data_IF_539483675998
#
_entry.id   IF_539483675998
#
_cell.length_a   1.000
_cell.length_b   1.000
_cell.length_c   1.000
_cell.angle_alpha   90.00
_cell.angle_beta   90.00
_cell.angle_gamma   90.00
#
_symmetry.space_group_name_H-M   'P 1'
#
loop_
_entity.id
_entity.type
_entity.pdbx_description
1 polymer ?
#
# COMPACT_ATOMS: atom_id res chain seq x y z
N UNK A 1 2.44 22.93 10.20
CA UNK A 1 2.60 22.14 11.52
C UNK A 1 1.86 20.48 10.76
N UNK A 2 0.68 20.25 10.23
CA UNK A 2 0.45 18.74 9.37
C UNK A 2 1.30 18.11 8.83
N UNK A 3 2.60 18.78 7.87
CA UNK A 3 3.57 17.71 8.05
C UNK A 3 4.27 17.65 8.82
N UNK A 4 4.58 17.62 10.43
CA UNK A 4 5.42 17.80 11.24
C UNK A 4 4.66 16.58 12.09
N UNK A 5 2.99 16.85 12.21
CA UNK A 5 2.12 15.87 12.91
C UNK A 5 2.04 14.73 12.29
N UNK A 6 2.42 14.63 10.77
CA UNK A 6 2.39 13.35 10.02
C UNK A 6 3.06 12.17 10.15
N UNK A 7 4.70 13.21 10.21
CA UNK A 7 5.44 12.37 9.92
C UNK A 7 5.66 12.14 11.30
N UNK A 8 5.52 12.62 12.54
CA UNK A 8 5.28 11.89 14.36
C UNK A 8 4.56 10.68 14.36
N UNK A 9 3.03 10.68 13.32
CA UNK A 9 2.30 9.53 13.25
C UNK A 9 2.64 8.47 12.85
N UNK A 10 3.22 8.70 11.28
CA UNK A 10 4.16 7.72 10.87
C UNK A 10 4.77 6.90 11.78
N UNK A 11 5.96 7.72 12.15
CA UNK A 11 7.28 7.35 12.69
C UNK A 11 6.82 6.16 13.82
N UNK A 12 6.10 6.86 14.99
CA UNK A 12 5.18 6.70 16.47
C UNK A 12 4.68 5.19 16.16
N UNK A 13 3.63 5.14 14.99
CA UNK A 13 3.20 3.94 14.53
C UNK A 13 4.02 2.65 14.20
N UNK A 14 5.45 3.18 13.58
CA UNK A 14 6.26 2.12 13.01
C UNK A 14 7.27 1.76 14.00
N UNK A 15 7.33 2.87 15.30
CA UNK A 15 8.67 2.35 15.90
C UNK A 15 8.13 1.50 16.92
N UNK A 16 6.87 1.56 17.08
CA UNK A 16 6.27 0.94 18.53
C UNK A 16 5.51 -0.76 17.83
N UNK A 17 5.36 -1.01 16.76
CA UNK A 17 5.01 -1.93 16.17
C UNK A 17 6.40 -2.79 16.16
N UNK A 18 7.73 -2.05 15.27
CA UNK A 18 8.60 -2.86 15.17
C UNK A 18 9.18 -3.57 16.20
N UNK A 19 9.16 -2.49 17.50
CA UNK A 19 9.71 -2.88 19.11
C UNK A 19 9.38 -3.86 19.63
N UNK A 20 7.86 -3.42 19.50
CA UNK A 20 7.01 -4.67 20.11
C UNK A 20 7.17 -6.37 19.39
N UNK A 21 7.12 -6.29 18.10
CA UNK A 21 7.41 -7.17 17.17
C UNK A 21 9.21 -8.22 17.58
N UNK A 22 10.50 -7.35 17.34
CA UNK A 22 11.24 -7.59 17.98
C UNK A 22 11.48 -8.28 19.57
N UNK A 23 10.67 -7.50 20.68
CA UNK A 23 10.95 -7.53 21.99
C UNK A 23 10.04 -9.05 21.94
N UNK A 24 9.13 -9.20 21.34
CA UNK A 24 8.67 -10.56 20.95
C UNK A 24 9.01 -11.86 20.67
N UNK A 25 9.92 -11.29 19.17
CA UNK A 25 11.42 -12.22 18.47
C UNK A 25 12.29 -12.59 19.54
N UNK A 26 12.42 -11.72 20.24
CA UNK A 26 13.71 -12.37 20.99
C UNK A 26 13.88 -13.08 22.28
N UNK A 27 12.41 -12.89 22.89
CA UNK A 27 12.15 -13.91 23.84
C UNK A 27 12.25 -14.93 23.63
N UNK A 28 12.14 -15.74 22.10
CA UNK A 28 11.76 -16.93 21.63
C UNK A 28 13.14 -17.72 21.80
N UNK A 29 13.10 -18.82 22.30
CA UNK A 29 14.58 -19.90 22.61
C UNK A 29 15.42 -19.93 20.88
N UNK A 30 16.30 -19.21 21.14
CA UNK A 30 17.26 -19.39 19.97
C UNK A 30 17.18 -18.14 19.09
N UNK A 31 16.08 -17.52 19.31
CA UNK A 31 16.39 -16.36 18.27
C UNK A 31 17.57 -15.33 18.26
N UNK A 32 17.87 -15.02 17.08
CA UNK A 32 19.03 -14.15 16.83
C UNK A 32 19.02 -13.41 16.10
N UNK A 33 19.11 -11.77 15.89
CA UNK A 33 18.65 -10.57 14.76
C UNK A 33 18.45 -11.07 13.63
N UNK A 34 19.77 -11.63 13.20
CA UNK A 34 20.19 -12.19 11.79
C UNK A 34 18.77 -13.49 11.41
N UNK A 35 18.41 -14.31 12.13
CA UNK A 35 17.64 -14.95 11.83
C UNK A 35 16.14 -14.27 11.95
N UNK A 36 15.75 -13.07 12.25
CA UNK A 36 14.63 -12.48 12.03
C UNK A 36 14.15 -12.81 10.47
N UNK A 37 14.77 -12.76 9.34
CA UNK A 37 14.37 -13.29 8.25
C UNK A 37 13.29 -14.63 7.93
N UNK A 38 13.73 -15.75 8.62
CA UNK A 38 13.21 -17.00 8.41
C UNK A 38 11.55 -17.04 9.85
N UNK A 39 11.58 -16.14 10.22
CA UNK A 39 10.17 -15.63 11.39
C UNK A 39 9.34 -14.56 10.79
N UNK A 40 9.88 -13.48 9.82
CA UNK A 40 8.89 -12.64 9.76
C UNK A 40 8.87 -12.06 8.15
N UNK A 41 8.02 -11.49 8.04
CA UNK A 41 7.53 -10.62 6.46
C UNK A 41 6.70 -9.43 7.39
N UNK A 42 7.44 -8.46 6.73
CA UNK A 42 6.43 -6.88 6.76
C UNK A 42 6.03 -6.50 5.57
N UNK A 43 4.79 -6.54 5.69
CA UNK A 43 4.20 -5.86 4.30
C UNK A 43 3.95 -4.41 4.64
N UNK A 44 4.36 -3.75 3.66
CA UNK A 44 4.45 -1.95 3.68
C UNK A 44 3.36 -1.50 2.65
N UNK A 45 1.92 -1.13 2.81
CA UNK A 45 0.92 -0.79 2.37
C UNK A 45 1.05 0.61 2.22
N UNK A 46 1.41 0.94 1.08
CA UNK A 46 1.92 2.25 0.28
C UNK A 46 3.12 2.49 1.21
N UNK A 47 3.31 4.32 0.86
CA UNK A 47 4.15 4.69 1.53
C UNK A 47 4.20 5.40 3.25
N UNK A 48 2.84 5.47 3.49
CA UNK A 48 3.40 5.65 4.65
C UNK A 48 3.88 4.74 5.94
N UNK A 49 3.91 3.86 6.22
CA UNK A 49 4.76 2.92 7.21
C UNK A 49 6.08 2.50 6.48
N UNK A 50 6.62 3.30 4.97
CA UNK A 50 8.29 3.53 4.98
C UNK A 50 9.30 3.46 5.68
N UNK A 51 9.35 4.36 7.10
CA UNK A 51 9.67 4.90 7.88
C UNK A 51 10.22 3.80 8.89
N UNK A 52 9.39 2.67 8.51
CA UNK A 52 9.78 1.16 9.46
C UNK A 52 11.04 0.70 8.70
N UNK A 53 11.34 0.90 7.64
CA UNK A 53 12.98 0.12 7.03
C UNK A 53 14.14 0.88 7.95
N UNK A 54 14.24 2.52 7.80
CA UNK A 54 15.22 2.99 8.95
C UNK A 54 15.59 2.32 10.01
N UNK A 55 13.79 2.25 10.48
CA UNK A 55 13.81 2.11 12.14
C UNK A 55 14.24 1.01 12.35
N UNK A 56 13.46 -0.35 11.57
CA UNK A 56 14.15 -1.80 12.24
C UNK A 56 15.66 -1.64 11.69
N UNK A 57 16.70 -1.38 10.90
CA UNK A 57 17.45 -0.94 10.94
C UNK A 57 18.11 -0.38 12.00
N UNK A 58 17.91 0.49 12.24
CA UNK A 58 18.34 1.49 13.51
C UNK A 58 17.67 0.29 15.19
N UNK A 59 17.30 -0.37 15.41
CA UNK A 59 16.72 -1.35 16.31
C UNK A 59 17.86 -2.40 16.19
N UNK A 60 17.90 -2.97 14.82
CA UNK A 60 19.05 -4.18 14.68
C UNK A 60 20.23 -3.65 14.76
N UNK A 61 20.78 -2.27 14.35
CA UNK A 61 22.28 -1.82 15.10
C UNK A 61 22.25 -1.68 16.64
N UNK A 62 21.04 -1.45 17.35
CA UNK A 62 21.50 -1.34 18.71
C UNK A 62 20.79 -2.98 19.05
N UNK A 63 20.99 -3.80 18.24
CA UNK A 63 21.36 -5.35 18.61
C UNK A 63 22.63 -5.72 18.33
N UNK A 64 23.32 -4.84 17.76
CA UNK A 64 24.95 -5.32 17.51
C UNK A 64 25.03 -5.81 16.21
N UNK A 65 24.22 -5.87 14.97
CA UNK A 65 24.81 -5.80 13.75
C UNK A 65 24.94 -4.83 13.19
N UNK A 66 25.88 -5.24 11.75
CA UNK A 66 26.72 -3.80 11.34
C UNK A 66 25.13 -3.36 10.20
N UNK A 67 26.01 -2.33 9.60
CA UNK A 67 24.68 -1.60 8.89
C UNK A 67 24.13 -2.92 7.95
N UNK A 68 25.49 -3.11 6.85
CA UNK A 68 25.32 -3.87 5.80
C UNK A 68 24.32 -5.37 6.32
N UNK A 69 24.46 -5.53 7.34
CA UNK A 69 23.97 -7.26 7.94
C UNK A 69 22.39 -6.48 8.22
N UNK A 70 22.46 -5.28 8.98
CA UNK A 70 20.96 -4.73 9.27
C UNK A 70 20.17 -4.67 7.73
N UNK A 71 21.04 -4.09 7.35
CA UNK A 71 20.30 -3.69 5.64
C UNK A 71 19.74 -4.95 5.13
N UNK A 72 20.80 -6.11 5.28
CA UNK A 72 20.48 -7.02 4.55
C UNK A 72 19.20 -7.80 5.04
N UNK A 73 19.05 -7.52 6.38
CA UNK A 73 17.85 -8.16 6.75
C UNK A 73 16.40 -7.50 6.30
N UNK A 74 16.78 -6.55 6.49
CA UNK A 74 15.98 -5.70 5.92
C UNK A 74 15.23 -5.93 4.68
N UNK A 75 16.21 -5.89 3.75
CA UNK A 75 15.44 -6.15 2.35
C UNK A 75 15.12 -7.86 2.18
N UNK A 76 14.99 -8.65 3.15
CA UNK A 76 14.71 -9.73 3.28
C UNK A 76 13.02 -10.08 4.02
N UNK A 77 13.47 -8.99 5.06
CA UNK A 77 11.79 -9.11 5.50
C UNK A 77 11.11 -8.20 4.83
N UNK A 78 11.14 -7.10 4.85
CA UNK A 78 10.11 -6.06 3.79
C UNK A 78 9.48 -6.43 2.93
N UNK A 79 8.08 -5.92 2.60
CA UNK A 79 7.95 -6.07 1.25
C UNK A 79 6.81 -4.98 1.15
N UNK A 80 6.64 -4.02 0.05
CA UNK A 80 5.72 -3.15 -0.93
C UNK A 80 4.57 -3.00 -1.72
N UNK A 81 3.60 -2.85 -1.38
CA UNK A 81 2.50 -2.28 -2.34
C UNK A 81 2.66 -1.41 -2.14
N UNK A 82 2.14 -0.74 -3.59
CA UNK A 82 2.07 0.39 -3.79
C UNK A 82 0.62 0.59 -4.49
N UNK A 83 0.24 1.70 -3.93
CA UNK A 83 -1.47 1.62 -4.37
C UNK A 83 -1.58 2.96 -5.17
N UNK A 84 -0.45 3.97 -5.06
CA UNK A 84 -0.37 5.31 -5.95
C UNK A 84 0.12 5.36 -7.24
N UNK A 85 -0.79 5.79 -7.98
CA UNK A 85 -0.49 6.27 -9.50
C UNK A 85 0.15 7.63 -9.88
N UNK A 86 -0.34 8.48 -8.63
CA UNK A 86 0.17 10.16 -9.19
C UNK A 86 0.93 10.19 -8.63
N UNK A 87 2.12 11.25 -9.49
CA UNK A 87 3.14 11.43 -9.02
C UNK A 87 3.38 12.67 -7.91
N UNK A 88 2.13 13.43 -7.78
CA UNK A 88 2.15 14.78 -6.44
C UNK A 88 1.77 13.67 -5.61
N UNK A 89 0.83 12.78 -5.33
CA UNK A 89 0.95 11.66 -3.82
C UNK A 89 1.56 10.93 -3.66
N UNK A 90 2.52 10.19 -4.32
CA UNK A 90 4.39 9.97 -3.75
C UNK A 90 4.99 11.13 -2.86
N UNK A 91 5.07 10.15 -1.76
CA UNK A 91 5.27 10.96 -0.60
C UNK A 91 6.59 11.26 -0.33
N UNK A 92 7.00 12.16 0.11
CA UNK A 92 8.58 12.44 -0.02
C UNK A 92 8.72 13.25 1.29
N UNK A 93 9.98 13.49 2.23
CA UNK A 93 9.89 13.99 3.19
C UNK A 93 11.21 15.24 3.13
N UNK A 94 11.58 16.63 3.10
CA UNK A 94 12.32 16.91 3.81
C UNK A 94 13.70 16.39 4.53
N UNK A 95 14.60 16.74 4.30
CA UNK A 95 15.78 15.68 4.96
C UNK A 95 16.13 17.14 6.33
N UNK A 96 15.99 18.30 6.09
CA UNK A 96 16.18 19.05 7.63
C UNK A 96 14.68 18.87 8.47
N UNK A 97 13.91 18.59 8.04
CA UNK A 97 12.34 18.00 8.51
C UNK A 97 13.05 17.01 9.62
N UNK A 98 13.28 15.85 8.62
CA UNK A 98 13.89 14.47 9.35
C UNK A 98 14.53 14.92 10.21
N UNK A 99 15.95 15.59 9.93
CA UNK A 99 16.65 16.09 11.32
C UNK A 99 16.07 16.83 11.90
N UNK A 100 15.21 17.68 12.12
CA UNK A 100 14.92 17.99 13.22
C UNK A 100 13.99 17.11 14.38
N UNK A 101 13.31 16.42 13.74
CA UNK A 101 12.10 15.56 14.74
C UNK A 101 12.80 14.27 14.72
N UNK A 102 13.72 13.61 14.03
CA UNK A 102 14.10 12.29 13.70
C UNK A 102 15.73 12.27 13.59
N UNK A 103 16.24 13.35 13.95
CA UNK A 103 17.95 12.82 14.05
C UNK A 103 18.94 11.88 13.66
N UNK A 104 18.67 10.84 14.54
CA UNK A 104 19.30 9.58 14.27
C UNK A 104 18.90 8.71 13.09
N UNK A 105 17.60 8.46 12.75
CA UNK A 105 16.55 8.25 11.75
C UNK A 105 17.31 8.99 9.95
N UNK A 106 16.73 10.65 10.53
CA UNK A 106 18.49 11.20 9.21
C UNK A 106 19.17 10.79 8.74
N UNK A 107 20.04 10.70 9.98
CA UNK A 107 21.33 10.23 10.02
C UNK A 107 21.63 9.23 9.13
N UNK A 108 20.97 7.53 9.58
CA UNK A 108 20.75 6.64 9.03
C UNK A 108 20.46 6.89 7.77
N UNK A 109 19.29 7.44 6.86
CA UNK A 109 19.12 7.49 5.89
C UNK A 109 20.08 8.16 4.88
N UNK A 110 21.19 9.06 5.49
CA UNK A 110 22.22 9.63 4.55
C UNK A 110 23.55 8.26 4.89
N UNK A 111 23.75 7.26 5.39
CA UNK A 111 24.61 6.30 5.20
C UNK A 111 23.96 5.25 4.48
N UNK A 112 22.33 4.84 4.66
CA UNK A 112 21.43 4.22 3.42
C UNK A 112 21.86 4.40 1.72
N UNK A 113 22.16 6.13 1.82
CA UNK A 113 21.83 6.55 0.34
C UNK A 113 23.36 6.06 0.04
N UNK A 114 24.54 6.36 0.93
CA UNK A 114 25.94 5.81 0.62
C UNK A 114 25.74 4.25 0.24
N UNK A 115 25.18 3.60 0.75
CA UNK A 115 25.06 2.19 0.47
C UNK A 115 24.51 1.97 -0.69
N UNK A 116 23.27 2.68 -1.20
CA UNK A 116 22.27 2.94 -2.29
C UNK A 116 23.57 2.94 -3.68
N UNK A 117 24.32 4.22 -3.38
CA UNK A 117 25.43 4.49 -4.27
C UNK A 117 26.59 3.16 -4.53
N UNK A 118 26.85 2.67 -3.89
CA UNK A 118 28.01 1.88 -3.89
C UNK A 118 27.53 0.76 -4.51
N UNK A 119 25.94 0.13 -3.90
CA UNK A 119 25.18 -1.14 -4.78
C UNK A 119 25.17 -0.68 -6.29
N UNK A 120 24.11 0.10 -6.35
CA UNK A 120 24.24 0.62 -8.13
C UNK A 120 25.72 0.66 -8.76
N UNK A 121 26.65 1.41 -8.22
CA UNK A 121 28.16 1.37 -8.85
C UNK A 121 28.35 -0.07 -9.23
N UNK A 122 28.22 -0.70 -8.24
CA UNK A 122 28.69 -2.26 -8.42
C UNK A 122 27.91 -3.29 -9.17
N UNK A 123 26.47 -2.40 -9.52
CA UNK A 123 25.94 -3.61 -10.65
C UNK A 123 26.15 -3.11 -11.97
N UNK A 124 27.12 -1.83 -12.17
CA UNK A 124 27.65 -1.37 -13.48
C UNK A 124 25.97 -0.78 -13.66
N UNK A 125 24.95 0.04 -13.33
CA UNK A 125 23.43 0.27 -13.52
C UNK A 125 24.01 1.72 -14.18
N UNK A 126 23.30 2.31 -15.52
CA UNK A 126 23.84 3.53 -15.86
C UNK A 126 23.24 4.66 -14.63
N UNK A 127 24.84 5.52 -14.53
CA UNK A 127 24.34 6.27 -13.78
C UNK A 127 23.08 7.54 -13.87
N UNK A 128 22.74 7.83 -15.14
CA UNK A 128 21.33 8.37 -15.08
C UNK A 128 20.07 7.99 -14.86
N UNK A 129 20.31 6.44 -14.98
CA UNK A 129 19.15 5.64 -14.83
C UNK A 129 18.91 5.75 -13.29
N UNK A 130 20.29 5.15 -12.14
CA UNK A 130 19.82 5.15 -10.64
C UNK A 130 19.99 6.59 -10.16
N UNK A 131 20.26 7.73 -10.66
CA UNK A 131 19.79 9.23 -10.37
C UNK A 131 18.74 9.19 -9.89
N UNK A 132 17.73 9.12 -10.56
CA UNK A 132 16.05 9.49 -11.06
C UNK A 132 15.83 8.76 -9.59
N UNK A 133 16.06 7.67 -9.31
CA UNK A 133 15.62 6.89 -8.59
C UNK A 133 16.01 6.90 -7.01
N UNK A 134 17.13 7.30 -6.93
CA UNK A 134 17.95 7.85 -5.83
C UNK A 134 17.09 7.79 -4.69
N UNK A 135 17.48 7.22 -3.54
CA UNK A 135 16.20 7.91 -2.21
C UNK A 135 16.40 9.32 -2.18
N UNK A 136 17.56 9.64 -1.66
CA UNK A 136 18.38 10.88 -1.24
C UNK A 136 18.93 11.61 -1.76
N UNK A 137 17.65 12.59 -2.88
CA UNK A 137 17.87 13.50 -3.81
C UNK A 137 17.39 14.80 -3.67
N UNK A 138 17.98 16.02 -4.02
CA UNK A 138 17.69 17.47 -3.81
C UNK A 138 16.80 17.89 -2.72
N UNK A 139 17.73 17.44 -1.33
CA UNK A 139 17.71 17.91 0.26
C UNK A 139 15.98 16.74 0.32
N UNK A 140 15.64 15.60 -0.09
CA UNK A 140 14.59 15.09 -0.29
C UNK A 140 14.75 13.36 0.32
N UNK A 141 14.38 12.85 1.23
CA UNK A 141 13.95 11.37 0.58
C UNK A 141 12.24 10.80 0.36
N UNK A 142 12.47 10.52 -0.77
CA UNK A 142 11.26 9.87 -1.57
C UNK A 142 11.07 8.00 -1.08
N UNK A 143 10.14 8.06 -0.55
CA UNK A 143 9.89 7.37 0.23
C UNK A 143 9.19 5.76 -0.53
N UNK A 144 8.86 6.03 -1.86
CA UNK A 144 8.87 4.84 -2.48
C UNK A 144 10.01 4.31 -3.24
N UNK A 145 10.48 5.01 -3.59
CA UNK A 145 12.12 4.89 -4.07
C UNK A 145 13.02 4.20 -3.01
N UNK A 146 13.20 4.48 -2.07
CA UNK A 146 13.26 3.79 -0.20
C UNK A 146 12.68 2.64 -0.63
N UNK A 147 11.51 2.46 -0.68
CA UNK A 147 10.64 0.68 -0.52
C UNK A 147 11.07 -0.10 -1.55
N UNK A 148 11.08 0.87 -2.60
CA UNK A 148 11.64 -0.21 -4.09
C UNK A 148 12.82 -0.51 -4.17
N UNK A 149 13.88 -0.16 -3.38
CA UNK A 149 15.09 -0.20 -2.87
C UNK A 149 15.66 -0.74 -2.47
N UNK A 150 14.98 -1.38 -0.95
CA UNK A 150 15.21 -2.26 0.27
C UNK A 150 14.14 -3.36 -0.07
N UNK A 151 12.81 -3.17 -0.19
CA UNK A 151 11.79 -4.47 -0.43
C UNK A 151 12.29 -5.55 -1.50
N UNK A 152 12.16 -6.65 -0.61
CA UNK A 152 12.50 -7.94 -2.08
C UNK A 152 11.57 -7.68 -3.22
N UNK A 153 10.57 -7.36 -2.70
CA UNK A 153 9.31 -7.35 -4.05
C UNK A 153 8.39 -5.90 -3.62
N UNK A 154 8.20 -5.86 -4.59
CA UNK A 154 6.97 -4.65 -5.07
C UNK A 154 5.73 -5.23 -5.75
N UNK A 155 4.30 -4.87 -5.44
CA UNK A 155 3.37 -5.11 -5.66
C UNK A 155 2.48 -3.91 -6.14
N UNK A 156 1.71 -3.82 -7.46
CA UNK A 156 0.93 -3.40 -7.70
C UNK A 156 -0.75 -4.11 -7.30
N UNK A 157 -1.91 -3.59 -7.39
CA UNK A 157 -2.76 -4.23 -6.36
C UNK A 157 -3.97 -4.75 -7.51
N UNK A 158 -3.55 -4.52 -8.84
CA UNK A 158 -4.35 -5.06 -10.35
C UNK A 158 -3.65 -5.14 -11.57
N UNK A 159 -3.90 -6.32 -12.52
CA UNK A 159 -3.27 -5.91 -13.48
C UNK A 159 -2.83 -5.11 -14.60
N UNK A 160 -3.68 -3.95 -14.31
CA UNK A 160 -3.86 -3.02 -15.14
C UNK A 160 -2.81 -1.85 -14.36
N UNK A 161 -3.11 -1.81 -13.08
CA UNK A 161 -2.43 -0.91 -12.12
C UNK A 161 -0.89 -1.37 -12.14
N UNK A 162 -0.50 -2.65 -12.07
CA UNK A 162 0.75 -3.11 -12.08
C UNK A 162 1.14 -3.02 -13.29
N UNK A 163 1.27 -2.62 -14.78
CA UNK A 163 1.19 -2.26 -15.80
C UNK A 163 1.61 -0.91 -15.65
N UNK A 164 0.58 -0.11 -15.70
CA UNK A 164 1.31 1.22 -14.99
C UNK A 164 2.25 1.80 -14.12
N UNK A 165 2.30 1.31 -13.11
CA UNK A 165 3.71 0.79 -12.15
C UNK A 165 5.10 0.64 -13.47
N UNK A 166 4.86 -0.67 -14.01
CA UNK A 166 5.94 -0.97 -14.64
C UNK A 166 6.82 0.23 -16.10
N UNK A 167 5.65 0.84 -16.43
CA UNK A 167 5.98 1.57 -18.02
C UNK A 167 5.79 2.72 -17.41
N UNK A 168 5.40 3.28 -16.33
CA UNK A 168 5.27 4.82 -15.92
C UNK A 168 6.16 5.28 -14.65
N UNK A 169 5.34 4.70 -13.66
CA UNK A 169 5.42 5.44 -12.07
C UNK A 169 6.78 4.88 -11.68
N UNK A 170 7.14 3.57 -11.89
CA UNK A 170 8.08 3.07 -11.54
C UNK A 170 9.43 1.92 -12.21
N UNK A 171 8.79 2.70 -13.90
CA UNK A 171 10.20 2.71 -15.26
C UNK A 171 11.45 2.23 -14.81
N UNK A 172 11.56 3.17 -14.14
CA UNK A 172 13.39 2.71 -13.76
C UNK A 172 13.37 2.05 -13.07
N UNK A 173 12.71 1.63 -11.78
CA UNK A 173 12.73 0.81 -11.27
C UNK A 173 12.60 -0.86 -12.13
N UNK A 174 11.83 -0.94 -12.87
CA UNK A 174 11.44 -2.30 -13.50
C UNK A 174 12.33 -2.24 -14.67
N UNK A 175 13.47 -1.19 -14.43
CA UNK A 175 14.75 -1.68 -15.65
C UNK A 175 15.81 -2.15 -14.74
N UNK A 176 15.85 -1.72 -13.50
CA UNK A 176 17.01 -1.86 -12.83
C UNK A 176 16.84 -2.86 -12.27
N UNK A 177 15.30 -3.59 -11.81
CA UNK A 177 14.89 -4.68 -11.46
C UNK A 177 13.91 -5.07 -12.24
N UNK A 178 14.17 -6.49 -13.36
CA UNK A 178 12.73 -6.47 -14.16
C UNK A 178 11.78 -7.14 -13.35
N UNK A 179 12.32 -8.17 -12.24
CA UNK A 179 11.38 -9.50 -11.61
C UNK A 179 10.79 -9.16 -10.26
N UNK A 180 11.47 -7.42 -10.12
CA UNK A 180 10.75 -7.30 -8.61
C UNK A 180 9.54 -6.01 -8.16
N UNK A 181 8.88 -6.16 -9.40
CA UNK A 181 7.45 -5.60 -9.26
C UNK A 181 6.39 -6.81 -9.81
N UNK A 182 5.36 -7.07 -8.75
CA UNK A 182 4.63 -7.96 -9.24
C UNK A 182 3.63 -7.48 -9.22
N UNK A 183 2.36 -8.52 -10.15
CA UNK A 183 0.57 -8.38 -9.68
C UNK A 183 0.52 -8.98 -8.08
N UNK A 184 -0.57 -8.54 -7.55
CA UNK A 184 -1.51 -9.37 -6.16
C UNK A 184 -2.77 -8.30 -6.54
N UNK A 185 -3.44 -9.03 -7.28
CA UNK A 185 -4.76 -8.32 -7.50
C UNK A 185 -5.34 -8.45 -5.77
N UNK A 186 -5.96 -7.27 -5.49
CA UNK A 186 -7.18 -7.19 -4.86
C UNK A 186 -8.54 -7.91 -4.53
N UNK A 187 -8.90 -8.81 -3.11
CA UNK A 187 -9.48 -9.05 -3.08
C UNK A 187 -11.13 -8.66 -3.09
N UNK A 188 -12.77 -9.31 -3.24
CA UNK A 188 -13.38 -8.54 -3.20
C UNK A 188 -14.35 -8.99 -2.39
N UNK A 189 -15.44 -7.66 -1.20
CA UNK A 189 -16.15 -8.14 -0.18
C UNK A 189 -17.20 -7.81 -0.96
N UNK A 190 -17.65 -8.63 -1.20
CA UNK A 190 -19.26 -8.96 -2.59
C UNK A 190 -20.06 -9.25 -1.13
N UNK A 191 -19.83 -9.99 -0.43
CA UNK A 191 -20.64 -10.23 1.16
C UNK A 191 -21.02 -9.52 2.29
N UNK A 192 -20.37 -8.94 2.12
CA UNK A 192 -20.70 -7.04 3.17
C UNK A 192 -20.61 -6.00 2.68
N UNK A 193 -20.50 -5.85 1.25
CA UNK A 193 -20.58 -4.66 0.55
C UNK A 193 -21.82 -4.61 -0.48
N UNK A 194 -21.78 -5.91 -1.28
CA UNK A 194 -23.08 -5.89 -2.08
C UNK A 194 -24.53 -6.59 -1.19
N UNK A 195 -23.38 -8.10 -0.46
CA UNK A 195 -25.05 -8.88 -0.23
C UNK A 195 -25.49 -8.05 1.27
N UNK A 196 -25.20 -7.65 1.93
CA UNK A 196 -25.35 -7.51 3.25
C UNK A 196 -25.91 -5.88 3.45
N UNK A 197 -25.13 -4.68 2.52
CA UNK A 197 -25.47 -3.33 2.74
C UNK A 197 -26.03 -2.86 1.65
N UNK A 198 -26.45 -3.64 0.64
CA UNK A 198 -27.44 -3.35 -0.36
C UNK A 198 -28.41 -4.72 -0.87
N UNK A 199 -29.34 -4.78 -0.23
CA UNK A 199 -30.34 -5.60 0.22
C UNK A 199 -31.31 -5.96 -1.10
N UNK A 200 -31.57 -4.93 -1.19
CA UNK A 200 -32.40 -4.11 -3.40
C UNK A 200 -31.40 -4.74 -3.84
N UNK A 201 -30.25 -4.69 -4.45
CA UNK A 201 -29.82 -5.01 -4.98
C UNK A 201 -29.26 -6.53 -5.32
N UNK A 202 -29.15 -6.98 -3.97
CA UNK A 202 -28.65 -8.07 -3.87
C UNK A 202 -29.79 -9.57 -4.30
N UNK A 203 -31.05 -8.87 -3.54
CA UNK A 203 -32.41 -9.89 -4.44
C UNK A 203 -32.68 -9.89 -5.55
N UNK A 204 -32.58 -8.54 -6.57
CA UNK A 204 -32.34 -8.52 -8.13
C UNK A 204 -31.31 -9.15 -8.76
N UNK A 205 -30.18 -9.33 -8.18
CA UNK A 205 -29.03 -10.42 -8.55
C UNK A 205 -29.72 -11.74 -8.57
N UNK A 206 -29.68 -12.08 -7.44
CA UNK A 206 -30.20 -13.09 -6.79
C UNK A 206 -32.12 -13.75 -7.89
N UNK A 207 -32.89 -12.87 -7.84
CA UNK A 207 -33.39 -13.49 -8.68
C UNK A 207 -33.41 -13.56 -10.78
N UNK A 208 -32.53 -12.78 -10.86
CA UNK A 208 -32.20 -12.83 -12.04
C UNK A 208 -30.77 -14.16 -12.52
N UNK A 209 -30.62 -14.42 -11.29
CA UNK A 209 -29.29 -15.31 -11.87
C UNK A 209 -30.29 -17.00 -10.90
N UNK A 210 -31.06 -16.74 -10.32
CA UNK A 210 -31.96 -17.88 -9.94
C UNK A 210 -31.75 -18.22 -8.68
N UNK A 211 -30.39 -17.77 -8.15
CA UNK A 211 -29.71 -18.93 -6.80
C UNK A 211 -28.77 -17.69 -6.36
N UNK A 212 -28.74 -17.75 -5.08
CA UNK A 212 -27.64 -16.96 -3.91
C UNK A 212 -26.20 -17.70 -4.22
N UNK A 213 -25.49 -18.40 -5.25
CA UNK A 213 -24.26 -19.09 -5.52
C UNK A 213 -23.25 -17.55 -6.04
N UNK A 214 -23.90 -16.75 -6.46
CA UNK A 214 -23.17 -15.43 -6.75
C UNK A 214 -22.43 -15.07 -5.39
N UNK A 215 -23.14 -15.21 -4.12
CA UNK A 215 -22.07 -14.61 -3.03
C UNK A 215 -20.81 -15.05 -2.74
N UNK A 216 -20.75 -16.58 -2.77
CA UNK A 216 -19.30 -17.50 -2.75
C UNK A 216 -18.48 -17.63 -4.04
N UNK A 217 -19.08 -17.07 -4.91
CA UNK A 217 -18.90 -17.83 -6.30
C UNK A 217 -19.22 -16.34 -7.37
N UNK A 218 -18.42 -15.53 -7.85
CA UNK A 218 -18.49 -14.33 -8.20
C UNK A 218 -18.64 -14.27 -9.77
N UNK A 219 -17.93 -15.22 -10.59
CA UNK A 219 -18.11 -16.03 -11.83
C UNK A 219 -19.61 -16.37 -12.34
N UNK A 220 -20.32 -16.24 -11.56
CA UNK A 220 -21.78 -16.08 -11.79
C UNK A 220 -22.20 -14.73 -12.25
N UNK A 221 -21.96 -13.89 -11.67
CA UNK A 221 -22.54 -12.77 -12.17
C UNK A 221 -21.91 -12.36 -13.83
N UNK A 222 -21.36 -13.34 -14.31
CA UNK A 222 -20.98 -13.09 -15.74
C UNK A 222 -22.21 -13.56 -16.62
N UNK A 223 -23.45 -14.86 -15.72
CA UNK A 223 -24.63 -15.01 -16.37
C UNK A 223 -25.91 -13.55 -16.84
N UNK A 224 -25.56 -12.50 -15.92
CA UNK A 224 -26.19 -11.01 -16.26
C UNK A 224 -25.86 -10.28 -17.42
N UNK A 225 -24.54 -10.40 -18.00
CA UNK A 225 -24.21 -9.82 -19.85
C UNK A 225 -24.93 -9.74 -20.20
N UNK A 226 -25.66 -10.49 -20.64
CA UNK A 226 -26.98 -10.61 -21.95
C UNK A 226 -28.43 -10.06 -21.17
N UNK A 227 -28.01 -9.44 -20.07
CA UNK A 227 -28.97 -8.68 -19.62
C UNK A 227 -29.02 -6.98 -19.13
N UNK A 228 -27.47 -6.91 -19.67
CA UNK A 228 -27.22 -5.31 -19.80
C UNK A 228 -27.98 -4.37 -20.52
N UNK A 229 -28.89 -4.97 -21.74
CA UNK A 229 -30.16 -4.13 -22.43
C UNK A 229 -31.28 -4.40 -22.46
N UNK A 230 -31.67 -5.51 -21.65
CA UNK A 230 -32.90 -5.29 -21.09
C UNK A 230 -33.25 -4.40 -20.29
N UNK A 231 -34.13 -3.80 -20.65
CA UNK A 231 -35.40 -3.14 -20.26
C UNK A 231 -35.77 -2.98 -19.27
N UNK A 232 -36.39 -4.45 -18.89
CA UNK A 232 -36.98 -4.52 -17.67
C UNK A 232 -35.87 -4.52 -16.73
N UNK A 233 -34.82 -5.12 -16.42
CA UNK A 233 -33.63 -5.27 -15.99
C UNK A 233 -33.29 -3.84 -15.50
N UNK A 234 -32.99 -3.29 -16.23
CA UNK A 234 -32.77 -1.67 -16.47
C UNK A 234 -33.38 -0.67 -15.55
N UNK A 235 -35.00 -1.33 -16.03
CA UNK A 235 -35.79 -0.37 -14.73
C UNK A 235 -35.45 -0.68 -13.11
N UNK A 236 -35.98 -2.13 -13.12
CA UNK A 236 -35.81 -2.80 -12.08
C UNK A 236 -34.42 -2.24 -11.07
N UNK A 237 -33.36 -2.03 -11.78
CA UNK A 237 -31.87 -1.87 -11.38
C UNK A 237 -32.16 -0.56 -10.81
N UNK A 238 -32.80 0.59 -11.73
CA UNK A 238 -32.86 2.07 -11.50
C UNK A 238 -33.66 2.12 -10.41
N UNK A 239 -34.78 1.75 -9.98
CA UNK A 239 -35.65 1.46 -9.24
C UNK A 239 -34.72 1.19 -7.96
N UNK A 240 -34.44 0.43 -7.55
CA UNK A 240 -33.10 -0.16 -6.66
C UNK A 240 -31.69 1.03 -6.39
N UNK A 241 -31.74 1.49 -7.44
CA UNK A 241 -30.51 2.97 -7.30
C UNK A 241 -31.62 3.97 -6.40
N UNK A 242 -33.07 4.49 -7.13
CA UNK A 242 -33.30 5.99 -6.36
C UNK A 242 -34.11 5.53 -5.27
N UNK A 243 -34.34 3.62 -4.80
CA UNK A 243 -34.59 3.65 -3.59
C UNK A 243 -33.37 3.70 -2.56
N UNK A 244 -32.54 3.58 -2.55
CA UNK A 244 -31.55 3.42 -1.89
C UNK A 244 -30.61 5.09 -1.60
N UNK A 245 -31.08 5.75 -2.83
CA UNK A 245 -30.89 7.31 -2.26
C UNK A 245 -31.95 8.01 -1.77
N UNK A 246 -33.00 7.57 -1.60
CA UNK A 246 -34.57 8.04 -0.83
C UNK A 246 -34.34 7.15 0.75
N UNK A 247 -33.58 6.58 1.10
CA UNK A 247 -32.97 5.42 2.10
C UNK A 247 -32.40 6.22 2.81
N UNK A 248 -30.69 6.80 2.20
CA UNK A 248 -30.10 7.63 2.51
C UNK A 248 -30.57 9.06 3.05
N UNK A 249 -31.29 9.97 1.54
CA UNK A 249 -32.30 11.14 2.31
C UNK A 249 -32.58 11.19 3.47
N UNK A 250 -33.65 10.33 3.56
CA UNK A 250 -34.40 10.05 4.98
C UNK A 250 -33.33 9.83 6.40
N UNK A 251 -32.31 9.09 6.01
CA UNK A 251 -31.34 8.82 6.98
C UNK A 251 -30.75 10.63 7.25
N UNK A 252 -30.29 11.08 6.47
CA UNK A 252 -29.57 12.66 6.72
C UNK A 252 -30.82 13.64 7.12
N UNK A 253 -32.27 13.40 6.65
CA UNK A 253 -32.70 14.06 7.08
C UNK A 253 -33.18 14.18 9.11
N UNK A 254 -33.08 12.69 9.32
CA UNK A 254 -32.76 12.31 10.76
C UNK A 254 -31.86 13.23 11.47
N UNK A 255 -30.63 13.79 10.61
CA UNK A 255 -29.32 14.31 10.68
C UNK A 255 -29.32 15.91 10.90
N UNK A 256 -30.80 16.26 10.40
CA UNK A 256 -30.77 17.72 10.40
C UNK A 256 -29.83 17.85 8.90
N UNK A 257 -29.54 17.27 7.87
CA UNK A 257 -29.35 17.82 6.78
C UNK A 257 -30.43 17.31 5.68
N UNK A 258 -30.87 17.83 4.70
CA UNK A 258 -31.69 18.38 3.75
C UNK A 258 -30.77 18.01 2.47
N UNK A 259 -31.50 17.02 1.58
CA UNK A 259 -30.56 16.54 0.34
C UNK A 259 -31.66 16.12 -0.63
N UNK A 260 -31.96 16.64 -1.92
CA UNK A 260 -32.98 15.86 -2.99
C UNK A 260 -32.40 14.66 -3.33
N UNK A 261 -32.72 13.64 -3.01
CA UNK A 261 -32.62 12.08 -4.10
C UNK A 261 -32.18 12.24 -5.22
N UNK A 262 -32.90 13.27 -5.64
CA UNK A 262 -32.93 13.02 -7.40
C UNK A 262 -31.70 13.77 -8.31
N UNK A 263 -30.91 14.23 -6.93
CA UNK A 263 -29.65 15.32 -7.03
C UNK A 263 -28.24 14.46 -6.59
N UNK A 264 -28.44 13.28 -5.87
CA UNK A 264 -27.30 12.34 -5.48
C UNK A 264 -27.19 11.88 -6.28
N UNK A 265 -25.29 11.78 -6.92
CA UNK A 265 -24.74 10.74 -7.56
C UNK A 265 -25.16 9.40 -7.14
#
# INVERSE_FOLDING_TARGET
DGKRLRLRQQYFLCSASLQDLLRRYLRTPSSAPEKLVAAVVIQLNDTHPVLAIPELIRLLLKQGLTLEAALGVAKEVFRYTNHTVMPEAMESWDLALLASELPEIARLLCQLDDLFCAEMQALGAEERLWHRVRPLRDGRIYMADLACWVCGYVNGVAALHTEILRLRVLRDWAQLYPDKILNRTNGITQRRFLALCNPSLSALLTHRLGSKNWITNLFQLEKLKPYAENSEVLTAFCETKKENKRRLSRWLERQGLYYDPARML
#
